data_IF_656834852911
#
_entry.id   IF_656834852911
#
_cell.length_a   1.000
_cell.length_b   1.000
_cell.length_c   1.000
_cell.angle_alpha   90.00
_cell.angle_beta   90.00
_cell.angle_gamma   90.00
#
_symmetry.space_group_name_H-M   'P 1'
#
loop_
_entity.id
_entity.type
_entity.pdbx_description
1 polymer ?
#
# COMPACT_ATOMS: atom_id res chain seq x y z
N UNK A 1 -10.78 17.28 -37.86
CA UNK A 1 -10.07 18.16 -37.06
C UNK A 1 -8.26 18.48 -37.55
N UNK A 2 -8.07 19.18 -38.25
CA UNK A 2 -6.71 19.19 -38.75
C UNK A 2 -5.69 20.33 -37.69
N UNK A 3 -4.28 19.96 -37.79
CA UNK A 3 -3.68 20.75 -37.53
C UNK A 3 -2.11 20.39 -37.38
N UNK A 4 -0.99 19.53 -37.88
CA UNK A 4 -0.18 20.09 -38.85
C UNK A 4 -0.37 21.21 -37.93
N UNK A 5 1.68 21.88 -37.79
CA UNK A 5 2.68 21.91 -38.41
C UNK A 5 4.02 22.67 -37.52
N UNK A 6 4.87 21.76 -37.76
CA UNK A 6 6.03 23.05 -38.20
C UNK A 6 7.55 23.18 -37.27
N UNK A 7 9.04 22.79 -37.41
CA UNK A 7 9.74 23.42 -38.01
C UNK A 7 10.77 23.86 -36.37
N UNK A 8 11.82 23.03 -36.16
CA UNK A 8 13.18 22.97 -37.09
C UNK A 8 13.79 24.34 -37.06
N UNK A 9 14.83 24.69 -37.03
CA UNK A 9 16.05 25.03 -37.64
C UNK A 9 16.23 26.42 -37.35
N UNK A 10 17.37 27.32 -37.79
CA UNK A 10 17.90 28.28 -38.06
C UNK A 10 18.71 28.92 -36.69
N UNK A 11 19.75 29.89 -36.50
CA UNK A 11 20.66 29.90 -37.76
C UNK A 11 22.25 30.21 -36.85
N UNK A 12 23.26 29.53 -38.01
CA UNK A 12 24.65 29.51 -37.77
C UNK A 12 25.32 31.07 -38.57
N UNK A 13 26.37 31.34 -37.97
CA UNK A 13 27.24 32.01 -38.84
C UNK A 13 27.21 33.66 -37.58
N UNK A 14 28.70 34.03 -37.94
CA UNK A 14 29.07 35.55 -37.13
C UNK A 14 30.72 35.58 -36.64
N UNK A 15 31.55 35.07 -37.90
CA UNK A 15 33.12 35.12 -37.93
C UNK A 15 33.35 36.72 -38.02
N UNK A 16 34.37 37.38 -37.44
CA UNK A 16 35.84 38.36 -38.40
C UNK A 16 35.95 39.49 -36.84
N UNK A 17 37.46 39.32 -37.01
CA UNK A 17 38.65 40.01 -37.09
C UNK A 17 38.71 41.04 -36.10
N UNK A 18 40.16 40.98 -35.76
CA UNK A 18 40.85 42.06 -34.75
C UNK A 18 42.14 41.79 -34.60
N UNK A 19 43.32 41.68 -35.25
CA UNK A 19 44.50 41.33 -34.76
C UNK A 19 45.09 43.03 -34.81
N UNK A 20 46.25 42.94 -33.93
CA UNK A 20 47.09 43.82 -34.11
C UNK A 20 47.23 45.01 -32.71
N UNK A 21 48.15 44.77 -31.67
CA UNK A 21 49.49 45.64 -31.71
C UNK A 21 50.56 44.89 -30.40
N UNK A 22 51.52 44.79 -30.98
CA UNK A 22 52.50 44.97 -30.26
C UNK A 22 53.16 45.97 -29.16
N UNK A 23 53.52 45.86 -28.02
CA UNK A 23 54.73 46.65 -27.38
C UNK A 23 54.64 46.39 -25.93
N UNK A 24 55.59 46.00 -25.10
CA UNK A 24 55.91 46.62 -23.99
C UNK A 24 56.69 45.21 -23.15
N UNK A 25 57.57 46.05 -22.85
CA UNK A 25 58.92 45.11 -21.83
C UNK A 25 57.90 45.05 -20.25
N UNK A 26 58.34 44.35 -19.19
CA UNK A 26 58.09 44.40 -17.78
C UNK A 26 58.33 43.17 -17.23
N UNK A 27 59.68 43.00 -16.75
CA UNK A 27 60.10 41.91 -15.37
C UNK A 27 58.87 41.82 -14.54
N UNK A 28 58.76 41.16 -13.79
CA UNK A 28 58.09 41.33 -12.42
C UNK A 28 57.16 39.34 -12.03
N UNK A 29 58.80 39.09 -11.67
CA UNK A 29 58.68 37.73 -11.07
C UNK A 29 57.73 37.76 -9.28
N UNK A 30 56.48 37.09 -9.39
CA UNK A 30 55.86 37.67 -7.89
C UNK A 30 55.61 35.68 -7.60
N UNK A 31 56.24 35.49 -6.47
CA UNK A 31 55.95 34.26 -5.97
C UNK A 31 55.03 34.13 -5.58
N UNK A 32 54.30 32.87 -5.22
CA UNK A 32 53.17 32.85 -3.92
C UNK A 32 51.94 33.56 -3.69
N UNK A 33 50.99 33.16 -4.29
CA UNK A 33 49.46 33.07 -4.01
C UNK A 33 48.79 31.84 -3.96
N UNK A 34 48.30 31.55 -3.20
CA UNK A 34 47.96 30.39 -2.75
C UNK A 34 46.07 30.24 -3.51
N UNK A 35 46.66 29.08 -4.61
CA UNK A 35 44.69 28.99 -4.63
C UNK A 35 45.19 27.42 -4.96
N UNK A 36 45.28 27.00 -3.63
CA UNK A 36 44.64 25.70 -3.11
C UNK A 36 43.82 24.97 -2.15
N UNK A 37 42.64 25.82 -2.29
CA UNK A 37 41.70 26.27 -1.30
C UNK A 37 40.43 25.65 -2.01
N UNK A 38 39.76 24.78 -3.17
CA UNK A 38 38.42 23.98 -3.01
C UNK A 38 38.11 22.93 -2.94
N UNK A 39 39.30 22.05 -2.96
CA UNK A 39 39.13 20.51 -3.11
C UNK A 39 39.28 19.42 -1.87
N UNK A 40 38.64 20.72 -0.48
CA UNK A 40 38.10 20.65 0.70
C UNK A 40 37.02 20.45 1.05
N UNK A 41 36.21 21.27 0.48
CA UNK A 41 34.75 21.86 0.58
C UNK A 41 33.46 20.42 -0.02
N UNK A 42 34.07 20.22 -1.31
CA UNK A 42 33.05 19.04 -2.28
C UNK A 42 33.34 17.65 -1.61
N UNK A 43 34.30 17.33 -0.31
CA UNK A 43 34.52 16.09 -0.29
C UNK A 43 33.49 16.18 1.35
N UNK A 44 33.49 17.23 2.06
CA UNK A 44 32.87 17.36 3.36
C UNK A 44 31.04 17.37 2.62
N UNK A 45 30.75 17.83 1.70
CA UNK A 45 29.67 17.88 1.25
C UNK A 45 28.90 17.18 0.46
N UNK A 46 29.95 15.80 0.21
CA UNK A 46 29.45 14.25 -0.67
C UNK A 46 29.25 13.35 0.76
N UNK A 47 30.34 13.71 1.53
CA UNK A 47 30.00 12.84 2.83
C UNK A 47 28.68 13.32 3.80
N UNK A 48 28.11 14.16 3.79
CA UNK A 48 26.52 15.03 3.94
C UNK A 48 25.87 14.54 3.25
N UNK A 49 26.12 14.67 2.34
CA UNK A 49 24.82 14.16 1.08
C UNK A 49 25.02 12.78 1.25
N UNK A 50 25.88 11.78 1.45
CA UNK A 50 26.03 10.40 1.46
C UNK A 50 24.89 9.85 3.02
N UNK A 51 25.19 10.56 4.17
CA UNK A 51 25.01 10.56 5.68
C UNK A 51 23.65 10.73 5.19
N UNK A 52 22.97 11.78 5.10
CA UNK A 52 21.92 12.10 4.47
C UNK A 52 20.96 10.89 3.81
N UNK A 53 21.51 10.37 2.73
CA UNK A 53 20.98 9.36 1.64
C UNK A 53 21.14 7.94 2.68
N UNK A 54 21.62 7.86 3.15
CA UNK A 54 21.80 6.67 4.55
C UNK A 54 20.78 6.36 5.46
N UNK A 55 20.57 7.73 6.32
CA UNK A 55 19.51 8.51 7.12
C UNK A 55 18.19 7.89 6.61
N UNK A 56 18.20 8.46 5.51
CA UNK A 56 16.76 8.56 5.05
C UNK A 56 15.98 7.40 5.19
N UNK A 57 16.46 6.08 4.66
CA UNK A 57 15.95 4.62 4.19
C UNK A 57 15.31 3.97 5.86
N UNK A 58 16.05 4.31 6.61
CA UNK A 58 15.66 4.07 8.27
C UNK A 58 14.77 4.46 8.84
N UNK A 59 14.39 6.01 8.40
CA UNK A 59 13.67 6.71 8.80
C UNK A 59 12.42 6.27 8.05
N UNK A 60 12.05 5.93 6.64
CA UNK A 60 10.82 5.61 5.63
C UNK A 60 10.49 4.70 6.11
N UNK A 61 11.09 3.23 6.98
CA UNK A 61 10.66 2.24 7.47
C UNK A 61 10.08 2.07 8.76
N UNK A 62 10.61 3.34 9.39
CA UNK A 62 10.13 3.06 10.52
C UNK A 62 8.80 4.19 10.51
N UNK A 63 8.38 5.07 9.76
CA UNK A 63 7.51 5.70 9.26
C UNK A 63 6.48 4.41 9.00
N UNK A 64 6.58 4.25 8.17
CA UNK A 64 5.86 2.55 7.36
C UNK A 64 5.62 2.21 8.33
N UNK A 65 6.62 1.57 9.14
CA UNK A 65 6.12 0.45 10.34
C UNK A 65 5.36 0.90 11.41
N UNK A 66 5.24 2.47 11.49
CA UNK A 66 4.99 2.85 13.00
C UNK A 66 3.04 3.14 12.25
N UNK A 67 2.88 3.57 10.82
CA UNK A 67 1.90 3.30 10.27
C UNK A 67 1.12 2.11 10.08
N UNK A 68 1.74 0.90 9.84
CA UNK A 68 1.22 -0.09 9.91
C UNK A 68 0.70 -0.81 11.14
N UNK A 69 1.21 -0.14 12.55
CA UNK A 69 1.06 -0.85 13.84
C UNK A 69 -0.36 -0.43 14.10
N UNK A 70 -0.31 1.14 13.64
CA UNK A 70 -1.51 1.86 14.20
C UNK A 70 -2.64 1.32 13.38
N UNK A 71 -2.71 1.14 12.04
CA UNK A 71 -3.79 0.19 11.41
C UNK A 71 -3.97 -0.93 11.67
N UNK A 72 -3.09 -1.96 12.12
CA UNK A 72 -3.45 -3.14 12.88
C UNK A 72 -3.93 -2.88 14.11
N UNK A 73 -4.00 -2.12 14.64
CA UNK A 73 -4.45 -1.45 16.02
C UNK A 73 -5.67 -1.36 15.93
N UNK A 74 -6.24 -0.40 15.17
CA UNK A 74 -7.71 -0.42 14.64
C UNK A 74 -8.65 -1.47 13.72
N UNK A 75 -8.11 -2.33 13.22
CA UNK A 75 -8.71 -3.71 12.83
C UNK A 75 -8.53 -4.63 13.96
N UNK A 76 -7.79 -4.31 14.59
CA UNK A 76 -7.79 -5.20 15.98
C UNK A 76 -9.39 -4.87 17.28
N UNK A 77 -9.14 -3.44 17.40
CA UNK A 77 -10.49 -2.50 17.78
C UNK A 77 -11.73 -3.38 16.86
N UNK A 78 -11.56 -3.07 15.99
CA UNK A 78 -12.93 -3.43 14.91
C UNK A 78 -13.03 -5.04 14.96
N UNK A 79 -12.04 -5.98 15.17
CA UNK A 79 -12.09 -7.05 15.86
C UNK A 79 -12.42 -7.63 17.01
N UNK A 80 -12.88 -6.35 17.99
CA UNK A 80 -13.33 -6.88 19.38
C UNK A 80 -14.82 -6.61 18.88
N UNK A 81 -15.13 -5.32 18.22
CA UNK A 81 -16.36 -4.63 18.39
C UNK A 81 -17.50 -5.80 17.43
N UNK A 82 -16.52 -6.42 16.02
CA UNK A 82 -17.17 -7.74 15.50
C UNK A 82 -17.71 -8.92 16.37
N UNK A 83 -16.67 -9.55 17.06
CA UNK A 83 -17.04 -10.34 18.56
C UNK A 83 -17.69 -9.94 19.45
N UNK A 84 -18.38 -8.69 19.86
CA UNK A 84 -19.09 -8.33 20.57
C UNK A 84 -20.81 -8.76 19.87
N UNK A 85 -20.08 -8.02 18.68
CA UNK A 85 -21.63 -8.13 17.86
C UNK A 85 -22.13 -9.94 17.47
N UNK A 86 -21.23 -10.19 17.26
CA UNK A 86 -21.51 -12.05 17.45
C UNK A 86 -22.16 -12.43 18.19
N UNK A 87 -21.44 -11.95 19.60
CA UNK A 87 -22.36 -12.51 21.41
C UNK A 87 -23.53 -12.03 21.27
N UNK A 88 -23.98 -10.33 20.57
CA UNK A 88 -25.64 -10.22 20.89
C UNK A 88 -26.29 -11.08 19.83
N UNK A 89 -25.80 -11.03 18.85
CA UNK A 89 -26.75 -11.72 17.42
C UNK A 89 -26.58 -13.51 17.79
N UNK A 90 -27.59 -13.89 18.10
CA UNK A 90 -27.97 -15.22 17.86
C UNK A 90 -28.48 -15.82 16.61
N UNK A 91 -27.48 -17.11 15.99
CA UNK A 91 -27.95 -17.42 14.42
C UNK A 91 -26.31 -16.69 13.94
N UNK A 92 -25.88 -15.88 14.49
CA UNK A 92 -24.89 -14.93 13.66
C UNK A 92 -23.37 -15.63 13.84
N UNK A 93 -22.45 -15.81 12.45
CA UNK A 93 -21.25 -16.57 12.78
C UNK A 93 -20.07 -16.06 11.66
N UNK A 94 -19.10 -16.29 12.23
CA UNK A 94 -17.96 -15.42 11.31
C UNK A 94 -17.29 -16.56 10.14
N UNK A 95 -17.58 -15.54 8.93
CA UNK A 95 -16.90 -16.44 7.87
C UNK A 95 -15.78 -15.96 7.19
N UNK A 96 -14.97 -16.57 7.25
CA UNK A 96 -14.02 -16.25 5.67
C UNK A 96 -14.39 -16.57 4.47
N UNK A 97 -14.32 -15.62 3.08
CA UNK A 97 -14.62 -15.34 1.92
C UNK A 97 -13.48 -16.26 1.28
N UNK A 98 -13.03 -17.27 1.14
CA UNK A 98 -12.16 -18.12 0.41
C UNK A 98 -12.17 -17.78 -1.19
N UNK A 99 -12.87 -17.76 -1.88
CA UNK A 99 -13.20 -17.36 -3.25
C UNK A 99 -14.38 -16.88 -3.82
N UNK A 100 -14.53 -15.95 -4.87
CA UNK A 100 -15.22 -15.62 -5.09
C UNK A 100 -15.61 -15.88 -6.61
N UNK A 101 -16.47 -16.76 -7.02
CA UNK A 101 -16.38 -17.37 -8.76
C UNK A 101 -17.42 -16.63 -9.08
N UNK A 102 -18.63 -15.84 -8.62
CA UNK A 102 -19.57 -14.95 -9.70
C UNK A 102 -20.04 -13.77 -8.87
N UNK A 103 -19.03 -12.76 -9.93
CA UNK A 103 -19.88 -11.32 -9.56
C UNK A 103 -21.46 -11.41 -10.60
N UNK A 104 -22.62 -11.10 -9.89
CA UNK A 104 -23.61 -11.03 -10.54
C UNK A 104 -23.74 -9.82 -10.22
N UNK A 105 -25.37 -9.31 -10.96
CA UNK A 105 -25.82 -8.26 -10.74
C UNK A 105 -26.82 -7.62 -9.55
N UNK A 106 -27.10 -9.41 -8.76
CA UNK A 106 -27.53 -8.51 -7.39
C UNK A 106 -27.30 -9.34 -6.27
N UNK A 107 -26.03 -9.57 -6.35
CA UNK A 107 -25.27 -10.52 -5.53
C UNK A 107 -24.03 -11.34 -5.37
N UNK A 108 -23.13 -11.99 -5.17
CA UNK A 108 -22.07 -12.40 -5.20
C UNK A 108 -22.09 -14.11 -5.02
N UNK A 109 -21.52 -14.80 -5.96
CA UNK A 109 -21.37 -16.60 -5.28
C UNK A 109 -19.69 -16.64 -5.13
N UNK A 110 -19.38 -17.49 -3.71
CA UNK A 110 -18.26 -17.14 -3.33
C UNK A 110 -18.71 -18.35 -2.25
N UNK A 111 -16.98 -18.95 -2.50
CA UNK A 111 -16.95 -20.00 -1.31
C UNK A 111 -16.49 -19.50 0.08
N UNK A 112 -16.79 -19.61 1.27
CA UNK A 112 -16.90 -19.20 2.47
C UNK A 112 -16.24 -20.30 3.30
N UNK A 113 -15.85 -20.26 4.87
CA UNK A 113 -14.91 -20.88 5.71
C UNK A 113 -15.58 -20.21 6.61
N UNK A 114 -16.31 -21.57 7.49
CA UNK A 114 -16.76 -20.99 8.95
C UNK A 114 -15.41 -20.70 9.77
N UNK A 115 -14.99 -19.98 10.18
CA UNK A 115 -14.07 -19.77 11.06
C UNK A 115 -13.77 -20.23 12.39
N UNK A 116 -15.44 -20.82 12.95
CA UNK A 116 -15.60 -21.82 14.36
C UNK A 116 -15.03 -23.20 13.85
N UNK A 117 -15.02 -23.93 12.35
CA UNK A 117 -15.45 -25.45 12.06
C UNK A 117 -14.41 -25.83 10.84
N UNK A 118 -13.82 -24.29 10.57
CA UNK A 118 -12.61 -24.63 9.28
C UNK A 118 -13.81 -25.28 7.85
N UNK A 119 -14.72 -25.27 8.04
CA UNK A 119 -15.94 -25.92 7.01
C UNK A 119 -15.98 -25.28 5.81
N UNK A 120 -15.65 -25.62 4.76
CA UNK A 120 -16.30 -24.96 3.59
C UNK A 120 -17.24 -25.04 2.55
N UNK A 121 -17.72 -24.35 2.42
CA UNK A 121 -19.68 -24.31 1.70
C UNK A 121 -19.50 -23.13 0.56
N UNK A 122 -20.28 -23.33 -0.33
CA UNK A 122 -20.86 -22.72 -1.49
C UNK A 122 -21.66 -21.33 -0.84
N UNK A 123 -21.65 -19.90 -1.05
CA UNK A 123 -22.86 -19.09 -0.43
C UNK A 123 -23.03 -18.17 -1.99
N UNK A 124 -24.11 -17.32 -1.15
CA UNK A 124 -24.78 -16.24 -2.33
C UNK A 124 -25.34 -15.45 -1.32
N UNK A 125 -24.20 -14.28 -1.52
CA UNK A 125 -24.45 -12.84 -0.64
C UNK A 125 -25.22 -12.22 -1.60
N UNK A 126 -26.51 -11.60 -1.61
CA UNK A 126 -27.64 -11.17 -2.21
C UNK A 126 -27.00 -9.56 -1.58
N UNK A 127 -27.11 -8.79 -2.88
CA UNK A 127 -27.22 -7.35 -2.42
C UNK A 127 -25.67 -7.04 -1.98
N UNK A 128 -24.78 -7.60 -1.91
CA UNK A 128 -23.71 -7.58 -0.91
C UNK A 128 -22.27 -8.32 -1.97
N UNK A 129 -21.04 -7.89 -1.91
CA UNK A 129 -19.67 -7.52 -2.68
C UNK A 129 -18.50 -8.06 -2.37
N UNK A 130 -18.77 -8.91 -1.14
CA UNK A 130 -17.25 -9.45 -0.48
C UNK A 130 -16.10 -9.51 -1.48
N UNK A 131 -14.73 -9.27 -1.29
CA UNK A 131 -13.49 -9.65 -1.67
C UNK A 131 -13.40 -10.92 -0.88
N UNK A 132 -12.49 -12.00 -1.76
CA UNK A 132 -11.00 -12.93 -1.55
C UNK A 132 -10.64 -12.19 -0.09
N UNK A 133 -10.70 -13.01 0.78
CA UNK A 133 -10.18 -12.59 2.04
C UNK A 133 -10.87 -12.07 3.07
N UNK A 134 -11.98 -11.69 2.55
CA UNK A 134 -12.39 -10.64 4.08
C UNK A 134 -13.37 -11.20 4.80
N UNK A 135 -13.64 -11.58 5.97
CA UNK A 135 -14.04 -11.80 7.27
C UNK A 135 -15.46 -10.95 7.02
N UNK A 136 -16.67 -11.99 7.70
CA UNK A 136 -17.66 -11.13 7.82
C UNK A 136 -18.40 -11.94 8.81
N UNK A 137 -19.16 -11.32 9.48
CA UNK A 137 -20.16 -11.68 10.41
C UNK A 137 -21.47 -11.71 9.91
N UNK A 138 -22.22 -12.93 9.58
CA UNK A 138 -23.12 -13.32 8.84
C UNK A 138 -24.54 -14.24 9.40
N UNK A 139 -25.20 -13.74 8.97
CA UNK A 139 -26.78 -14.89 9.38
C UNK A 139 -26.94 -15.74 7.81
N UNK A 140 -27.90 -16.27 8.06
CA UNK A 140 -28.15 -16.73 6.78
C UNK A 140 -29.24 -18.12 7.17
N UNK A 141 -29.29 -18.88 5.93
CA UNK A 141 -29.96 -20.33 6.00
C UNK A 141 -29.27 -21.49 4.54
N UNK A 142 -29.57 -22.32 4.95
CA UNK A 142 -28.43 -23.61 4.23
C UNK A 142 -29.91 -23.66 3.38
N UNK A 143 -29.61 -23.59 1.81
CA UNK A 143 -30.71 -24.55 0.93
C UNK A 143 -30.64 -24.32 -0.53
N UNK A 144 -31.51 -24.76 -1.27
CA UNK A 144 -31.13 -24.79 -2.33
C UNK A 144 -30.81 -23.28 -3.42
N UNK A 145 -29.73 -23.35 -3.91
CA UNK A 145 -29.10 -21.66 -4.27
C UNK A 145 -30.19 -21.43 -5.32
N UNK A 146 -30.17 -20.09 -6.27
CA UNK A 146 -31.09 -20.09 -7.10
C UNK A 146 -29.89 -20.61 -8.17
N UNK A 147 -30.29 -21.57 -9.01
CA UNK A 147 -29.45 -22.11 -10.29
C UNK A 147 -28.47 -23.06 -10.05
N UNK A 148 -27.94 -23.51 -8.82
CA UNK A 148 -27.72 -24.43 -8.93
C UNK A 148 -27.90 -25.75 -8.11
N UNK A 149 -27.72 -27.21 -8.31
CA UNK A 149 -28.46 -28.35 -8.14
C UNK A 149 -27.44 -28.34 -7.01
N UNK A 150 -27.11 -27.88 -6.13
CA UNK A 150 -26.31 -27.56 -4.92
C UNK A 150 -27.35 -27.14 -3.64
N UNK A 151 -28.05 -28.11 -2.89
CA UNK A 151 -29.02 -28.18 -1.47
C UNK A 151 -27.71 -27.54 -0.16
N UNK A 152 -26.81 -27.42 -0.76
CA UNK A 152 -25.90 -27.15 0.61
C UNK A 152 -25.41 -25.53 0.59
N UNK A 153 -26.08 -24.90 -0.81
CA UNK A 153 -26.02 -23.18 -0.73
C UNK A 153 -25.65 -22.38 0.50
N UNK A 154 -25.27 -21.68 1.89
CA UNK A 154 -25.87 -21.29 1.96
C UNK A 154 -26.43 -19.59 1.56
N UNK A 155 -27.24 -18.73 2.23
CA UNK A 155 -27.45 -17.77 1.58
C UNK A 155 -28.10 -16.84 2.51
N UNK A 156 -27.52 -15.64 2.18
CA UNK A 156 -27.23 -14.49 3.01
C UNK A 156 -28.45 -13.17 2.21
N UNK A 157 -29.28 -12.63 2.88
CA UNK A 157 -29.83 -11.59 2.48
C UNK A 157 -29.30 -10.42 2.86
N UNK A 158 -29.57 -9.24 2.23
CA UNK A 158 -28.69 -8.19 2.13
C UNK A 158 -28.51 -7.23 3.50
N UNK A 159 -29.60 -7.35 4.77
CA UNK A 159 -29.61 -6.97 5.74
C UNK A 159 -28.73 -8.33 7.06
N UNK A 160 -28.43 -9.41 6.33
CA UNK A 160 -27.94 -10.83 7.42
C UNK A 160 -26.28 -10.73 7.39
N UNK A 161 -25.81 -9.19 6.52
CA UNK A 161 -24.31 -9.02 6.63
C UNK A 161 -24.22 -8.18 7.91
N UNK A 162 -23.75 -8.86 8.76
CA UNK A 162 -23.81 -7.55 10.07
C UNK A 162 -22.55 -6.75 9.88
N UNK A 163 -21.84 -7.27 10.18
CA UNK A 163 -19.88 -7.03 9.69
C UNK A 163 -19.46 -7.11 8.48
N UNK A 164 -18.81 -6.41 8.24
CA UNK A 164 -17.66 -6.67 6.76
C UNK A 164 -16.09 -6.21 7.50
N UNK A 165 -14.78 -6.61 7.14
CA UNK A 165 -13.91 -6.75 7.41
C UNK A 165 -13.04 -6.93 6.38
N UNK A 166 -11.89 -6.21 6.06
CA UNK A 166 -11.04 -6.56 4.82
C UNK A 166 -10.49 -7.54 4.34
N UNK A 167 -10.04 -7.82 3.68
CA UNK A 167 -8.78 -8.95 3.66
C UNK A 167 -7.95 -8.91 4.02
N UNK A 168 -7.18 -7.94 4.46
CA UNK A 168 -5.83 -8.08 5.28
C UNK A 168 -6.02 -8.48 6.48
N UNK A 169 -7.12 -8.50 7.34
CA UNK A 169 -7.49 -8.45 8.83
C UNK A 169 -6.81 -9.55 9.14
N UNK A 170 -6.98 -10.87 9.13
CA UNK A 170 -6.32 -11.85 9.78
C UNK A 170 -5.16 -11.82 9.91
N UNK A 171 -3.90 -11.49 8.79
CA UNK A 171 -2.78 -10.94 8.74
C UNK A 171 -2.58 -9.70 9.63
N UNK A 172 -3.27 -8.88 9.63
CA UNK A 172 -3.44 -7.94 10.81
C UNK A 172 -3.49 -8.45 12.17
N UNK A 173 -4.33 -8.88 12.47
CA UNK A 173 -4.49 -9.60 13.76
C UNK A 173 -3.57 -10.43 14.05
N UNK A 174 -3.21 -11.28 13.19
CA UNK A 174 -1.70 -12.14 14.00
C UNK A 174 -0.15 -10.79 14.03
N UNK A 175 0.26 -9.81 13.31
CA UNK A 175 1.16 -9.26 13.48
C UNK A 175 0.67 -8.73 14.59
N UNK A 176 -0.81 -8.08 14.95
CA UNK A 176 -0.71 -7.39 16.49
C UNK A 176 -0.51 -7.63 17.38
N UNK A 177 -1.12 -9.34 17.48
CA UNK A 177 -1.19 -10.52 18.68
C UNK A 177 0.70 -10.85 18.84
N UNK A 178 1.20 -10.84 17.68
CA UNK A 178 3.17 -11.25 18.05
C UNK A 178 3.73 -9.73 18.44
N UNK A 179 3.67 -9.03 18.04
CA UNK A 179 3.65 -7.34 18.72
C UNK A 179 3.33 -7.60 20.38
N UNK A 180 2.11 -7.80 20.60
CA UNK A 180 1.83 -7.68 22.18
C UNK A 180 3.02 -8.94 22.63
N UNK A 181 3.17 -9.89 22.26
CA UNK A 181 3.73 -11.21 22.68
C UNK A 181 5.11 -10.51 23.13
N UNK A 182 6.15 -9.58 22.16
CA UNK A 182 6.83 -9.20 22.37
C UNK A 182 7.37 -8.30 23.42
N UNK A 183 6.04 -7.27 23.86
CA UNK A 183 6.35 -6.03 24.52
C UNK A 183 6.37 -6.79 26.10
N UNK A 184 5.52 -7.94 26.55
CA UNK A 184 5.70 -8.57 27.44
C UNK A 184 5.93 -9.94 27.39
N UNK A 185 7.91 -9.31 28.00
CA UNK A 185 8.27 -10.91 28.42
C UNK A 185 8.52 -11.02 29.58
N UNK A 186 7.73 -12.02 29.78
CA UNK A 186 7.22 -13.54 30.89
C UNK A 186 8.57 -12.72 31.78
#
# INVERSE_FOLDING_TARGET
MSMSDSRSHVDVIGQVFGEDDLHGFGQGQVPSGQVMEHAGGTVLAQLVIAIVLVSIVPIIIWIINRQRAANDAVLSNRWQEMLAVRAAAPGADLVQVAQVYQWARRGTKAVIVWLETGYRQDSWFEGSRPLPGSILLVRGSTGWGPHNRNPHVFYVQPDQVLRMMPPETSSALARHQRRQAKVSPR
#
